data_IF_513470797073
#
_entry.id   IF_513470797073
#
_cell.length_a   1.000
_cell.length_b   1.000
_cell.length_c   1.000
_cell.angle_alpha   90.00
_cell.angle_beta   90.00
_cell.angle_gamma   90.00
#
_symmetry.space_group_name_H-M   'P 1'
#
loop_
_entity.id
_entity.type
_entity.pdbx_description
1 polymer ?
#
# COMPACT_ATOMS: atom_id res chain seq x y z
N UNK A 1 -15.73 22.63 65.29
CA UNK A 1 -15.37 23.38 66.59
C UNK A 1 -14.80 22.41 67.64
N UNK A 2 -13.80 22.89 68.21
CA UNK A 2 -13.24 22.66 69.99
C UNK A 2 -14.06 23.73 70.64
N UNK A 3 -14.20 23.50 71.97
CA UNK A 3 -13.84 23.90 73.00
C UNK A 3 -13.18 22.89 74.08
N UNK A 4 -12.24 23.99 74.90
CA UNK A 4 -11.08 22.75 76.12
C UNK A 4 -12.00 22.96 77.45
N UNK A 5 -10.99 22.19 78.12
CA UNK A 5 -10.86 22.53 79.34
C UNK A 5 -11.47 21.42 80.72
N UNK A 6 -10.48 20.37 81.04
CA UNK A 6 -9.64 20.49 81.61
C UNK A 6 -10.13 20.63 83.62
N UNK A 7 -10.29 19.88 83.95
CA UNK A 7 -10.19 19.69 85.57
C UNK A 7 -9.42 18.53 86.19
N UNK A 8 -7.93 18.45 86.89
CA UNK A 8 -7.69 18.12 87.95
C UNK A 8 -7.47 16.66 88.33
N UNK A 9 -5.69 16.73 88.85
CA UNK A 9 -5.30 16.18 90.19
C UNK A 9 -5.73 15.09 91.06
N UNK A 10 -5.24 13.85 91.26
CA UNK A 10 -3.74 13.65 91.51
C UNK A 10 -3.86 12.01 91.62
N UNK A 11 -2.58 11.07 91.60
CA UNK A 11 -2.07 10.43 92.20
C UNK A 11 -1.01 9.92 91.54
N UNK A 12 0.56 10.51 91.67
CA UNK A 12 1.79 9.96 91.69
C UNK A 12 1.68 8.60 92.49
N UNK A 13 2.33 7.47 91.87
CA UNK A 13 3.29 6.61 92.18
C UNK A 13 3.68 5.51 90.91
N UNK A 14 4.50 5.72 90.11
CA UNK A 14 6.13 5.26 90.69
C UNK A 14 6.18 3.47 90.20
N UNK A 15 6.71 3.77 88.67
CA UNK A 15 7.96 2.85 88.85
C UNK A 15 7.85 2.75 87.27
N UNK A 16 9.80 2.80 86.89
CA UNK A 16 10.33 3.13 85.74
C UNK A 16 10.53 1.20 85.25
N UNK A 17 10.10 1.18 84.01
CA UNK A 17 10.76 -0.01 83.76
C UNK A 17 11.18 0.32 82.33
N UNK A 18 12.02 0.68 81.85
CA UNK A 18 12.96 1.20 80.54
C UNK A 18 12.95 0.26 79.63
N UNK A 19 11.64 0.89 78.49
CA UNK A 19 12.36 0.40 77.06
C UNK A 19 13.31 0.59 76.83
N UNK A 20 14.88 0.01 76.62
CA UNK A 20 15.59 -0.08 76.00
C UNK A 20 15.66 -0.49 74.50
N UNK A 21 15.65 0.32 73.53
CA UNK A 21 15.57 0.13 72.04
C UNK A 21 16.66 -1.20 71.58
N UNK A 22 16.32 -2.02 70.70
CA UNK A 22 17.63 -3.31 70.33
C UNK A 22 18.43 -2.41 69.17
N UNK A 23 19.35 -1.70 69.95
CA UNK A 23 20.33 -1.62 69.43
C UNK A 23 21.30 -2.74 68.92
N UNK A 24 21.64 -2.92 68.12
CA UNK A 24 22.30 -4.29 67.85
C UNK A 24 23.67 -3.65 68.35
N UNK A 25 24.41 -4.90 68.45
CA UNK A 25 25.70 -5.10 69.31
C UNK A 25 27.06 -3.79 68.38
N UNK A 26 27.27 -3.12 68.73
CA UNK A 26 28.15 -1.64 68.02
C UNK A 26 29.81 -1.78 68.34
N UNK A 27 30.57 -1.71 67.49
CA UNK A 27 31.75 -2.02 67.73
C UNK A 27 32.52 -0.61 68.53
N UNK A 28 31.24 0.02 68.71
CA UNK A 28 31.94 1.35 69.33
C UNK A 28 31.61 1.53 70.88
N UNK A 29 30.82 0.27 71.05
CA UNK A 29 30.44 -0.22 72.36
C UNK A 29 31.71 -0.19 73.56
N UNK A 30 31.63 0.24 74.55
CA UNK A 30 32.35 0.23 76.28
C UNK A 30 32.58 -1.18 76.34
N UNK A 31 31.49 -1.70 76.33
CA UNK A 31 31.38 -3.07 76.85
C UNK A 31 32.54 -4.34 75.85
N UNK A 32 33.51 -4.87 76.54
CA UNK A 32 33.81 -5.94 75.30
C UNK A 32 33.38 -7.01 74.65
N UNK A 33 32.48 -6.99 75.55
CA UNK A 33 31.67 -8.11 74.94
C UNK A 33 30.73 -8.03 73.26
N UNK A 34 30.17 -6.97 73.50
CA UNK A 34 29.16 -6.45 72.27
C UNK A 34 30.34 -6.31 70.90
N UNK A 35 31.16 -5.52 71.04
CA UNK A 35 32.29 -5.31 70.43
C UNK A 35 32.56 -7.19 69.75
N UNK A 36 33.12 -8.14 70.54
CA UNK A 36 33.65 -9.12 70.15
C UNK A 36 31.72 -9.50 69.40
N UNK A 37 30.94 -9.60 69.77
CA UNK A 37 29.71 -10.11 69.26
C UNK A 37 29.62 -8.97 67.55
N UNK A 38 29.44 -8.10 67.87
CA UNK A 38 29.75 -7.39 66.08
C UNK A 38 30.91 -7.42 65.12
N UNK A 39 32.05 -7.86 66.03
CA UNK A 39 32.85 -7.99 64.99
C UNK A 39 32.66 -9.45 64.28
N UNK A 40 32.44 -10.64 65.32
CA UNK A 40 31.59 -11.76 64.69
C UNK A 40 30.70 -11.66 63.92
N UNK A 41 29.56 -10.98 63.93
CA UNK A 41 28.38 -10.77 62.64
C UNK A 41 29.12 -10.28 61.59
N UNK A 42 29.80 -9.24 61.86
CA UNK A 42 30.42 -8.58 60.30
C UNK A 42 31.54 -9.71 59.36
N UNK A 43 32.02 -10.56 60.57
CA UNK A 43 33.27 -11.55 59.82
C UNK A 43 32.29 -12.89 59.22
N UNK A 44 31.26 -12.88 60.02
CA UNK A 44 30.23 -14.00 59.65
C UNK A 44 29.57 -13.48 58.28
N UNK A 45 28.72 -12.21 58.24
CA UNK A 45 28.41 -11.76 57.42
C UNK A 45 29.68 -11.76 56.03
N UNK A 46 30.68 -11.36 56.08
CA UNK A 46 32.26 -11.52 55.07
C UNK A 46 32.03 -12.85 54.44
N UNK A 47 32.35 -13.72 55.39
CA UNK A 47 32.53 -14.79 55.29
C UNK A 47 30.98 -16.05 54.17
N UNK A 48 29.91 -15.20 54.57
CA UNK A 48 28.76 -15.50 54.15
C UNK A 48 28.78 -14.83 52.68
N UNK A 49 29.02 -13.73 52.32
CA UNK A 49 29.13 -12.93 50.87
C UNK A 49 30.14 -13.36 50.00
N UNK A 50 31.37 -14.10 50.71
CA UNK A 50 32.61 -14.40 50.02
C UNK A 50 31.75 -16.31 49.53
N UNK A 51 30.77 -16.78 50.47
CA UNK A 51 30.28 -18.07 50.32
C UNK A 51 29.09 -17.80 49.13
N UNK A 52 28.21 -16.75 49.08
CA UNK A 52 27.74 -16.93 47.74
C UNK A 52 28.33 -16.72 46.79
N UNK A 53 28.97 -15.43 47.03
CA UNK A 53 30.04 -15.42 45.70
C UNK A 53 30.80 -16.56 45.15
N UNK A 54 31.41 -17.57 45.81
CA UNK A 54 31.87 -18.81 45.30
C UNK A 54 30.63 -19.72 45.22
N UNK A 55 29.51 -19.42 45.02
CA UNK A 55 28.66 -20.08 44.68
C UNK A 55 27.31 -19.87 43.79
N UNK A 56 28.05 -18.73 43.15
CA UNK A 56 27.68 -17.98 42.20
C UNK A 56 26.32 -17.31 41.90
N UNK A 57 25.85 -16.96 43.40
CA UNK A 57 24.69 -16.89 44.18
C UNK A 57 23.77 -15.27 43.39
N UNK A 58 25.15 -14.83 42.79
CA UNK A 58 24.61 -13.42 42.06
C UNK A 58 23.06 -13.72 40.98
N UNK A 59 21.75 -14.86 41.84
CA UNK A 59 21.16 -15.39 40.68
C UNK A 59 20.10 -13.86 39.94
N UNK A 60 19.70 -13.10 40.84
CA UNK A 60 19.23 -11.99 40.70
C UNK A 60 19.04 -11.02 39.49
N UNK A 61 20.34 -10.44 39.37
CA UNK A 61 20.21 -9.44 38.28
C UNK A 61 21.19 -9.60 37.02
N UNK A 62 21.12 -11.26 37.14
CA UNK A 62 22.05 -11.63 35.64
C UNK A 62 20.50 -12.30 35.13
N UNK A 63 19.71 -12.52 35.81
CA UNK A 63 18.10 -13.41 35.44
C UNK A 63 17.75 -12.09 34.35
N UNK A 64 17.54 -10.89 35.22
CA UNK A 64 17.12 -10.14 34.69
C UNK A 64 17.71 -10.02 33.36
N UNK A 65 19.24 -9.52 33.56
CA UNK A 65 19.78 -9.03 32.60
C UNK A 65 19.66 -9.84 30.98
N UNK A 66 19.89 -11.09 31.19
CA UNK A 66 19.38 -12.07 30.03
C UNK A 66 17.79 -12.33 29.38
N UNK A 67 16.54 -11.65 30.56
CA UNK A 67 15.32 -11.62 30.17
C UNK A 67 14.94 -10.34 29.76
N UNK A 68 15.87 -8.82 29.72
CA UNK A 68 15.77 -7.87 28.94
C UNK A 68 16.33 -8.56 27.90
N UNK A 69 17.55 -8.72 27.94
CA UNK A 69 18.31 -9.02 26.55
C UNK A 69 17.38 -10.11 25.32
N UNK A 70 16.58 -10.91 26.19
CA UNK A 70 15.56 -11.87 25.61
C UNK A 70 14.23 -10.73 24.99
N UNK A 71 13.67 -9.86 25.89
CA UNK A 71 12.99 -8.99 25.28
C UNK A 71 13.33 -8.08 24.31
N UNK A 72 14.62 -7.74 24.40
CA UNK A 72 15.21 -6.67 23.67
C UNK A 72 15.30 -7.18 21.97
N UNK A 73 15.29 -8.60 22.44
CA UNK A 73 15.85 -9.50 21.03
C UNK A 73 14.52 -9.47 20.15
N UNK A 74 13.32 -10.17 20.78
CA UNK A 74 12.15 -10.43 20.82
C UNK A 74 11.26 -9.07 19.78
N UNK A 75 11.60 -7.95 20.46
CA UNK A 75 10.92 -6.46 20.29
C UNK A 75 11.92 -6.10 18.85
N UNK A 76 13.37 -6.36 18.58
CA UNK A 76 13.96 -6.45 17.56
C UNK A 76 13.59 -7.29 16.02
N UNK A 77 13.34 -8.18 16.51
CA UNK A 77 12.54 -9.20 15.56
C UNK A 77 11.63 -8.53 15.20
N UNK A 78 10.31 -8.32 16.16
CA UNK A 78 9.14 -7.71 15.90
C UNK A 78 9.32 -6.52 14.83
N UNK A 79 9.95 -5.99 15.12
CA UNK A 79 10.41 -4.31 14.39
C UNK A 79 10.82 -4.51 12.89
N UNK A 80 11.58 -6.12 13.18
CA UNK A 80 12.55 -6.38 11.50
C UNK A 80 10.82 -6.92 10.69
N UNK A 81 9.86 -7.68 12.12
CA UNK A 81 9.41 -8.04 10.43
C UNK A 81 7.90 -7.37 10.17
N UNK A 82 7.82 -6.42 11.26
CA UNK A 82 6.75 -5.50 10.58
C UNK A 82 7.53 -4.44 9.60
N UNK A 83 9.04 -4.35 9.41
CA UNK A 83 9.57 -2.91 8.86
C UNK A 83 9.49 -3.78 6.94
N UNK A 84 9.79 -5.16 6.97
CA UNK A 84 9.65 -5.97 6.21
C UNK A 84 8.19 -6.28 5.43
N UNK A 85 7.19 -5.93 6.33
CA UNK A 85 6.13 -6.15 6.13
C UNK A 85 5.65 -4.54 5.41
N UNK A 86 5.85 -4.01 5.96
CA UNK A 86 5.65 -2.28 5.27
C UNK A 86 6.45 -2.38 4.17
N UNK A 87 7.35 -2.45 4.15
CA UNK A 87 8.17 -2.28 2.69
C UNK A 87 7.53 -3.37 1.18
N UNK A 88 7.23 -4.39 1.98
CA UNK A 88 6.46 -5.64 0.80
C UNK A 88 5.36 -4.90 0.38
N UNK A 89 4.36 -4.48 2.04
CA UNK A 89 3.22 -3.77 1.11
C UNK A 89 3.23 -2.51 0.38
N UNK A 90 4.32 -1.11 0.86
CA UNK A 90 4.54 -0.59 -0.27
C UNK A 90 4.96 -0.35 -1.50
N UNK A 91 6.11 -1.91 -1.46
CA UNK A 91 6.24 -1.87 -3.31
C UNK A 91 4.71 -2.40 -4.02
N UNK A 92 4.19 -3.54 -3.48
CA UNK A 92 2.86 -3.59 -3.72
C UNK A 92 2.35 -3.10 -4.44
N UNK A 93 1.54 -1.46 -3.48
CA UNK A 93 0.60 -0.70 -3.79
C UNK A 93 1.27 0.29 -4.77
N UNK A 94 2.51 0.39 -5.18
CA UNK A 94 3.26 1.25 -5.90
C UNK A 94 3.10 0.31 -7.40
N UNK A 95 3.58 -0.85 -7.26
CA UNK A 95 3.35 -1.63 -7.83
C UNK A 95 1.95 -2.05 -8.79
N UNK A 96 0.84 -2.01 -8.01
CA UNK A 96 -0.28 -2.09 -8.32
C UNK A 96 -0.34 -1.03 -9.33
N UNK A 97 -0.31 0.18 -8.79
CA UNK A 97 -0.75 1.70 -9.62
C UNK A 97 -0.42 1.72 -10.55
N UNK A 98 1.26 1.40 -10.77
CA UNK A 98 1.75 1.75 -12.13
C UNK A 98 1.03 0.55 -12.76
N UNK A 99 1.26 -0.95 -12.85
CA UNK A 99 0.30 -1.76 -13.33
C UNK A 99 -1.24 -1.62 -13.60
N UNK A 100 -2.02 -1.02 -12.85
CA UNK A 100 -3.32 -0.74 -13.29
C UNK A 100 -3.05 0.43 -14.56
N UNK A 101 -2.04 1.76 -14.06
CA UNK A 101 -2.12 3.12 -15.34
C UNK A 101 -1.38 1.98 -16.40
N UNK A 102 -0.87 1.09 -16.41
CA UNK A 102 0.07 0.48 -17.43
C UNK A 102 -1.09 -0.27 -18.58
N UNK A 103 -2.10 -1.22 -17.49
CA UNK A 103 -3.30 -1.65 -18.43
C UNK A 103 -3.91 -0.99 -18.48
N UNK A 104 -4.55 0.44 -18.21
CA UNK A 104 -5.09 0.83 -19.04
C UNK A 104 -4.54 1.73 -20.07
N UNK A 105 -4.00 2.31 -19.88
CA UNK A 105 -3.15 2.35 -21.29
C UNK A 105 -2.59 1.96 -22.55
N UNK A 106 -2.30 0.49 -21.95
CA UNK A 106 -2.02 -0.42 -22.82
C UNK A 106 -3.95 -0.64 -24.02
N UNK A 107 -4.81 -0.78 -22.92
CA UNK A 107 -6.05 -1.17 -23.53
C UNK A 107 -6.56 0.36 -24.14
N UNK A 108 -6.51 1.47 -23.76
CA UNK A 108 -6.46 2.58 -24.62
C UNK A 108 -6.07 2.63 -25.99
N UNK A 109 -4.63 2.48 -26.37
CA UNK A 109 -3.55 2.02 -27.31
C UNK A 109 -4.60 1.22 -28.00
N UNK A 110 -5.06 0.45 -27.74
CA UNK A 110 -5.25 -1.13 -28.62
C UNK A 110 -6.63 -0.29 -29.16
N UNK A 111 -7.44 0.37 -28.54
CA UNK A 111 -8.92 0.41 -28.87
C UNK A 111 -8.26 1.80 -29.99
N UNK A 112 -7.65 2.74 -29.54
CA UNK A 112 -7.59 3.20 -30.65
C UNK A 112 -6.80 2.77 -32.20
N UNK A 113 -5.76 1.59 -32.24
CA UNK A 113 -5.55 1.44 -33.24
C UNK A 113 -6.18 0.52 -33.65
N UNK A 114 -7.38 -0.12 -33.13
CA UNK A 114 -7.97 -0.90 -33.67
C UNK A 114 -9.37 -0.41 -34.49
N UNK A 115 -9.72 1.09 -33.51
CA UNK A 115 -10.74 2.11 -34.55
C UNK A 115 -9.92 2.68 -35.55
N UNK A 116 -8.83 2.71 -35.81
CA UNK A 116 -7.86 2.93 -37.01
C UNK A 116 -7.60 2.19 -37.77
N UNK A 117 -7.67 0.68 -37.75
CA UNK A 117 -7.52 -0.64 -38.64
C UNK A 117 -8.88 -0.14 -39.11
N UNK A 118 -10.35 -0.68 -38.71
CA UNK A 118 -11.42 -0.66 -38.78
C UNK A 118 -11.51 0.26 -40.19
N UNK A 119 -11.38 2.05 -39.51
CA UNK A 119 -11.31 2.55 -40.35
C UNK A 119 -10.78 2.63 -41.87
N UNK A 120 -9.09 2.02 -41.72
CA UNK A 120 -8.38 1.96 -43.28
C UNK A 120 -9.00 0.51 -43.86
N UNK A 121 -9.37 -0.35 -43.27
CA UNK A 121 -10.23 -1.30 -44.20
C UNK A 121 -11.06 -0.93 -44.50
N UNK A 122 -12.12 -0.49 -44.39
CA UNK A 122 -12.84 0.29 -44.84
C UNK A 122 -13.10 1.04 -45.67
N UNK A 123 -11.80 2.14 -45.82
CA UNK A 123 -11.18 2.95 -46.99
C UNK A 123 -10.77 1.49 -48.24
N UNK A 124 -9.80 0.88 -47.90
CA UNK A 124 -9.72 0.31 -48.71
C UNK A 124 -10.72 -0.74 -49.45
N UNK A 125 -11.99 -1.19 -48.63
CA UNK A 125 -12.89 -1.72 -49.29
C UNK A 125 -13.66 -0.97 -49.90
N UNK A 126 -13.98 0.45 -49.54
CA UNK A 126 -14.34 1.04 -50.63
C UNK A 126 -14.18 1.66 -51.75
N UNK A 127 -12.39 1.81 -51.82
CA UNK A 127 -11.57 1.96 -52.67
C UNK A 127 -11.85 0.94 -53.88
N UNK A 128 -11.54 -0.49 -53.35
CA UNK A 128 -11.68 -1.77 -53.97
C UNK A 128 -13.30 -1.82 -55.21
N UNK A 129 -14.08 -1.56 -54.61
CA UNK A 129 -15.62 -1.88 -54.76
C UNK A 129 -15.82 -0.57 -55.29
N UNK A 130 -15.46 0.74 -55.32
CA UNK A 130 -15.29 1.60 -56.16
C UNK A 130 -14.75 1.57 -57.43
N UNK A 131 -13.35 1.03 -57.32
CA UNK A 131 -13.03 0.75 -58.74
C UNK A 131 -13.77 -0.22 -59.47
N UNK A 132 -14.28 -1.33 -59.07
CA UNK A 132 -14.42 -2.70 -59.75
C UNK A 132 -16.17 -1.43 -60.47
N UNK A 133 -17.02 -0.92 -59.82
CA UNK A 133 -18.12 -0.31 -60.28
C UNK A 133 -17.32 0.73 -61.55
N UNK A 134 -16.29 1.11 -61.07
CA UNK A 134 -15.82 2.21 -61.97
C UNK A 134 -15.69 2.17 -63.27
N UNK A 135 -14.56 0.42 -63.22
CA UNK A 135 -14.23 -0.05 -64.73
C UNK A 135 -15.61 -0.61 -65.45
N UNK A 136 -16.60 -1.01 -64.23
CA UNK A 136 -17.69 -1.95 -65.25
C UNK A 136 -18.86 -0.33 -65.97
N UNK A 137 -18.43 0.75 -65.41
CA UNK A 137 -19.43 1.79 -65.68
C UNK A 137 -18.50 2.20 -66.58
N UNK A 138 -17.11 2.25 -66.91
CA UNK A 138 -16.30 2.73 -68.24
C UNK A 138 -16.37 1.86 -69.32
N UNK A 139 -16.33 0.38 -69.00
CA UNK A 139 -16.65 -0.52 -70.07
C UNK A 139 -17.90 -0.86 -71.07
N UNK A 140 -19.24 -0.83 -69.96
CA UNK A 140 -20.24 -0.04 -70.38
C UNK A 140 -20.31 0.68 -71.28
N UNK A 141 -19.82 2.48 -71.09
CA UNK A 141 -19.85 3.37 -72.40
C UNK A 141 -19.19 2.61 -73.43
N UNK A 142 -17.58 2.05 -73.68
CA UNK A 142 -17.03 1.63 -75.27
C UNK A 142 -18.51 0.29 -75.74
N UNK A 143 -19.59 -0.12 -74.52
CA UNK A 143 -20.48 -0.94 -75.65
C UNK A 143 -21.06 -0.04 -76.02
N UNK A 144 -21.59 1.10 -75.23
CA UNK A 144 -22.67 1.92 -75.57
C UNK A 144 -22.32 2.84 -77.08
N UNK A 145 -20.92 3.28 -77.51
CA UNK A 145 -20.47 3.40 -78.33
C UNK A 145 -20.86 2.47 -79.61
N UNK A 146 -21.12 1.16 -79.34
CA UNK A 146 -21.47 -0.06 -80.36
C UNK A 146 -22.67 -0.16 -80.90
N UNK A 147 -23.65 0.76 -80.65
CA UNK A 147 -24.95 0.48 -80.38
C UNK A 147 -25.62 1.28 -81.65
N UNK A 148 -25.94 0.72 -82.40
CA UNK A 148 -26.74 1.23 -83.21
C UNK A 148 -28.01 1.67 -83.30
N UNK A 149 -28.94 1.13 -82.46
CA UNK A 149 -30.35 1.09 -82.09
C UNK A 149 -31.08 2.14 -81.16
N UNK A 150 -31.34 3.36 -81.33
CA UNK A 150 -31.39 4.66 -80.94
C UNK A 150 -32.46 4.23 -79.16
N UNK A 151 -33.21 3.05 -79.40
CA UNK A 151 -33.67 2.83 -78.19
C UNK A 151 -32.91 2.03 -77.13
N UNK A 152 -31.74 1.20 -77.29
CA UNK A 152 -31.47 0.57 -77.06
C UNK A 152 -30.27 1.56 -76.06
N UNK A 153 -29.56 2.73 -77.03
CA UNK A 153 -28.25 3.18 -76.49
C UNK A 153 -29.06 4.16 -75.61
N UNK A 154 -30.69 5.10 -75.62
CA UNK A 154 -31.00 5.74 -74.35
C UNK A 154 -31.20 4.66 -73.36
N UNK A 155 -31.68 3.45 -73.59
CA UNK A 155 -31.92 2.76 -72.18
C UNK A 155 -30.45 2.12 -71.57
N UNK A 156 -29.59 1.80 -72.11
CA UNK A 156 -27.79 1.93 -71.57
C UNK A 156 -27.78 3.68 -70.86
N UNK A 157 -27.62 4.16 -72.11
CA UNK A 157 -27.71 5.94 -71.21
C UNK A 157 -28.57 6.02 -69.97
N UNK A 158 -29.77 5.82 -69.45
CA UNK A 158 -30.38 6.03 -68.84
C UNK A 158 -30.18 5.07 -67.33
N UNK A 159 -29.66 3.65 -67.64
CA UNK A 159 -29.02 3.11 -66.74
C UNK A 159 -27.69 3.31 -66.21
N UNK A 160 -26.72 3.89 -67.19
CA UNK A 160 -25.60 4.76 -66.82
C UNK A 160 -25.66 5.82 -65.83
N UNK A 161 -26.99 6.65 -65.80
CA UNK A 161 -26.76 7.64 -65.33
C UNK A 161 -27.25 7.17 -63.64
N UNK A 162 -27.94 6.39 -63.96
CA UNK A 162 -28.26 5.22 -62.41
C UNK A 162 -26.71 4.92 -61.78
N UNK A 163 -26.63 4.52 -62.64
CA UNK A 163 -24.86 3.67 -61.59
C UNK A 163 -24.41 5.01 -61.36
N UNK A 164 -24.06 5.81 -62.05
CA UNK A 164 -23.44 7.04 -61.55
C UNK A 164 -23.89 7.56 -60.59
N UNK A 165 -25.19 8.39 -60.34
CA UNK A 165 -25.49 8.80 -59.13
C UNK A 165 -25.50 8.06 -58.16
N UNK A 166 -25.57 6.38 -58.11
CA UNK A 166 -25.42 5.51 -56.89
C UNK A 166 -24.03 5.29 -56.74
N UNK A 167 -22.68 5.72 -57.45
CA UNK A 167 -21.83 5.79 -57.31
C UNK A 167 -20.98 7.36 -55.85
N UNK A 168 -21.61 8.31 -56.42
CA UNK A 168 -21.90 9.22 -55.74
C UNK A 168 -22.30 9.05 -54.72
N UNK A 169 -23.53 8.29 -54.37
CA UNK A 169 -24.42 8.62 -53.30
C UNK A 169 -23.13 7.93 -52.21
N UNK A 170 -22.89 6.50 -52.79
CA UNK A 170 -22.03 6.34 -51.91
C UNK A 170 -21.14 6.74 -51.07
N UNK A 171 -19.88 7.52 -52.37
CA UNK A 171 -18.97 8.38 -51.37
C UNK A 171 -19.23 9.29 -51.00
N UNK A 172 -20.59 9.71 -50.79
CA UNK A 172 -20.84 10.92 -50.26
C UNK A 172 -21.28 10.07 -48.90
N UNK A 173 -22.12 9.24 -48.49
CA UNK A 173 -22.35 8.65 -47.73
C UNK A 173 -21.02 8.15 -46.89
N UNK A 174 -19.99 7.64 -47.07
CA UNK A 174 -18.18 7.80 -47.21
C UNK A 174 -18.15 8.98 -46.33
N UNK A 175 -18.23 10.08 -47.18
CA UNK A 175 -17.33 11.43 -46.68
C UNK A 175 -18.54 12.19 -44.98
N UNK A 176 -19.57 11.56 -45.25
CA UNK A 176 -20.36 11.84 -44.10
C UNK A 176 -20.28 11.33 -42.85
N UNK A 177 -19.97 10.11 -43.20
CA UNK A 177 -19.74 9.16 -41.92
C UNK A 177 -18.12 9.33 -41.50
N UNK A 178 -17.41 9.47 -42.17
CA UNK A 178 -15.73 9.97 -42.22
C UNK A 178 -15.52 11.19 -41.13
N UNK A 179 -16.80 12.85 -41.71
CA UNK A 179 -16.42 13.72 -41.27
C UNK A 179 -17.29 13.91 -39.76
N UNK A 180 -18.35 12.85 -39.30
CA UNK A 180 -19.15 12.53 -38.09
C UNK A 180 -17.78 12.40 -37.01
N UNK A 181 -17.22 10.93 -38.01
CA UNK A 181 -16.03 10.50 -37.48
C UNK A 181 -15.06 11.16 -36.22
N UNK A 182 -14.55 12.31 -37.14
CA UNK A 182 -13.83 13.34 -37.09
C UNK A 182 -14.31 14.08 -35.99
N UNK A 183 -15.48 14.74 -35.96
CA UNK A 183 -16.32 15.56 -34.77
C UNK A 183 -16.41 14.92 -33.76
N UNK A 184 -16.90 13.18 -33.64
CA UNK A 184 -16.37 12.76 -32.51
C UNK A 184 -15.29 12.45 -31.67
N UNK A 185 -14.45 12.54 -32.84
CA UNK A 185 -12.47 12.05 -31.92
C UNK A 185 -12.51 13.79 -31.58
N UNK A 186 -12.97 14.77 -32.10
CA UNK A 186 -12.74 16.30 -30.90
C UNK A 186 -13.40 16.43 -29.96
N UNK A 187 -14.05 15.84 -29.52
CA UNK A 187 -15.12 16.10 -28.15
C UNK A 187 -14.35 15.36 -27.18
N UNK A 188 -13.51 16.43 -26.02
CA UNK A 188 -12.85 15.97 -25.10
C UNK A 188 -14.35 15.16 -24.23
N UNK A 189 -14.00 13.97 -24.10
CA UNK A 189 -14.77 13.20 -22.81
C UNK A 189 -14.69 13.49 -21.77
#
# INVERSE_FOLDING_TARGET
MNPSGNLGLLEQDGDEHLATPILGPSVHSDNPQERIQARRLRIAARQEARRREALGEYLDGKKESEEEQSKSYKQKEESRLKLTKLLLCGTELVTNIQMATDVREIHRRIEEEEIKRQRLEKLENELKTSQDKFDEISGKWEEGKQKRIPQQLWEMLNSQQLHCAGLIEDKNKLINELQQARGRSLRPG
#
